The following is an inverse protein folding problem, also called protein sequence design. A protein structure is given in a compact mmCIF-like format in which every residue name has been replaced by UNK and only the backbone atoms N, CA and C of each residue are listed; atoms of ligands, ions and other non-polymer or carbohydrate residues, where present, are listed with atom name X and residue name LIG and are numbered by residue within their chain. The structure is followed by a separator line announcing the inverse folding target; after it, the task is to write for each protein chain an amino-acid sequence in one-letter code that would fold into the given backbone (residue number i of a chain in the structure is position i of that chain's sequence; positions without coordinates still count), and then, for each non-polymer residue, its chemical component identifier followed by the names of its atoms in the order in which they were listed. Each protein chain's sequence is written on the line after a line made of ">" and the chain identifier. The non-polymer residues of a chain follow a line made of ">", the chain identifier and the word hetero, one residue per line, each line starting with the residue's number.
data_IF_211866267537
#
_entry.id   IF_211866267537
#
_cell.length_a   1.000
_cell.length_b   1.000
_cell.length_c   1.000
_cell.angle_alpha   90.00
_cell.angle_beta   90.00
_cell.angle_gamma   90.00
#
_symmetry.space_group_name_H-M   'P 1'
#
loop_
_entity.id
_entity.type
_entity.pdbx_description
1 polymer ?
#
# COMPACT_ATOMS: atom_id res chain seq x y z
N UNK A 1 11.30 9.31 -6.17
CA UNK A 1 10.52 8.26 -6.52
C UNK A 1 8.95 8.76 -6.20
N UNK A 2 8.51 8.67 -4.59
CA UNK A 2 7.30 9.14 -4.01
C UNK A 2 6.49 9.88 -4.94
N UNK A 3 7.46 11.41 -4.98
CA UNK A 3 6.56 12.26 -5.37
C UNK A 3 6.00 12.14 -6.83
N UNK A 4 6.82 11.57 -7.64
CA UNK A 4 5.66 11.33 -8.90
C UNK A 4 4.63 10.71 -9.15
N UNK A 5 4.32 9.88 -7.77
CA UNK A 5 2.83 9.79 -7.19
C UNK A 5 1.75 10.69 -6.94
N UNK A 6 2.33 11.34 -6.56
CA UNK A 6 1.44 12.86 -5.53
C UNK A 6 1.42 13.84 -6.58
N UNK A 7 1.49 13.97 -7.82
CA UNK A 7 1.44 15.11 -8.81
C UNK A 7 2.64 15.82 -8.77
N UNK A 8 1.68 17.43 -8.01
CA UNK A 8 2.60 18.48 -8.34
C UNK A 8 2.61 18.87 -6.50
N UNK A 9 2.50 17.68 -5.85
CA UNK A 9 2.93 18.12 -4.74
C UNK A 9 3.79 17.41 -3.86
N UNK A 10 5.30 17.90 -3.37
CA UNK A 10 6.20 17.28 -2.88
C UNK A 10 6.59 16.71 -1.36
N UNK A 11 6.30 15.84 -1.22
CA UNK A 11 6.64 14.81 0.07
C UNK A 11 6.89 15.85 0.97
N UNK A 12 6.20 16.03 2.15
CA UNK A 12 6.53 16.87 3.49
C UNK A 12 7.61 15.88 4.28
N UNK A 13 8.51 16.78 5.21
CA UNK A 13 9.93 15.63 6.06
C UNK A 13 8.82 14.87 6.62
N UNK A 14 7.91 14.74 7.23
CA UNK A 14 6.91 14.37 8.02
C UNK A 14 5.90 12.66 7.38
N UNK A 15 6.05 13.05 6.39
CA UNK A 15 5.89 11.81 5.30
C UNK A 15 7.12 10.77 5.05
N UNK A 16 8.40 12.07 4.93
CA UNK A 16 9.55 10.75 4.78
C UNK A 16 10.48 9.73 5.85
N UNK A 17 9.89 10.92 7.12
CA UNK A 17 10.07 9.94 8.56
C UNK A 17 9.70 9.19 8.39
N UNK A 18 7.68 9.28 8.31
CA UNK A 18 7.06 7.74 8.52
C UNK A 18 6.84 7.23 7.80
N UNK A 19 7.56 7.36 6.21
CA UNK A 19 7.56 5.99 5.41
C UNK A 19 8.87 5.10 6.21
N UNK A 20 10.20 5.90 6.21
CA UNK A 20 11.23 5.63 7.12
C UNK A 20 10.72 4.27 8.50
N UNK A 21 9.98 5.28 8.93
CA UNK A 21 9.73 4.23 10.54
C UNK A 21 8.89 3.12 10.19
N UNK A 22 7.90 3.06 8.92
CA UNK A 22 7.35 2.09 8.64
C UNK A 22 8.02 1.05 8.06
N UNK A 23 9.25 1.56 6.97
CA UNK A 23 9.98 1.06 6.21
C UNK A 23 10.85 -0.16 6.57
N UNK A 24 11.51 0.54 7.62
CA UNK A 24 13.02 0.25 7.94
C UNK A 24 13.40 -1.16 8.73
N UNK A 25 13.95 -1.64 8.20
CA UNK A 25 13.55 -3.81 8.46
C UNK A 25 12.57 -4.23 8.41
N UNK A 26 12.01 -3.54 7.84
CA UNK A 26 10.48 -4.36 7.69
C UNK A 26 10.19 -4.46 6.08
N UNK A 27 11.10 -5.29 5.47
CA UNK A 27 11.09 -5.47 3.73
C UNK A 27 9.77 -6.12 3.70
N UNK A 28 9.25 -6.93 4.72
CA UNK A 28 8.27 -7.45 4.62
C UNK A 28 6.43 -7.17 4.26
N UNK A 29 6.47 -5.76 4.49
CA UNK A 29 5.76 -5.04 4.28
C UNK A 29 5.03 -4.40 2.58
N UNK A 30 5.69 -3.84 1.92
CA UNK A 30 5.58 -4.04 1.01
C UNK A 30 5.07 -5.33 0.23
N UNK A 31 6.26 -6.44 0.82
CA UNK A 31 5.82 -7.86 -0.26
C UNK A 31 4.83 -8.33 -0.10
N UNK A 32 3.91 -7.99 1.31
CA UNK A 32 2.55 -8.63 1.60
C UNK A 32 1.75 -8.11 0.34
N UNK A 33 1.63 -7.30 -0.21
CA UNK A 33 0.80 -6.90 -1.24
C UNK A 33 1.27 -7.83 -2.87
N UNK A 34 1.84 -8.75 -2.63
CA UNK A 34 1.91 -9.42 -3.94
C UNK A 34 1.53 -10.91 -3.51
N UNK A 35 0.98 -11.49 -4.71
CA UNK A 35 0.37 -12.51 -4.92
C UNK A 35 1.21 -14.22 -4.30
N UNK A 36 0.93 -14.72 -3.48
CA UNK A 36 2.07 -15.89 -2.75
C UNK A 36 2.70 -15.61 -1.91
N UNK A 37 2.93 -14.31 -1.29
CA UNK A 37 3.88 -13.68 -0.18
C UNK A 37 2.80 -14.21 0.59
N UNK A 38 3.07 -14.56 1.69
CA UNK A 38 2.68 -14.63 3.23
C UNK A 38 3.68 -14.84 4.64
N UNK A 39 2.93 -14.85 5.43
CA UNK A 39 3.66 -14.52 6.59
C UNK A 39 4.42 -16.12 6.71
N UNK A 40 4.25 -17.08 6.25
CA UNK A 40 4.64 -18.57 6.68
C UNK A 40 5.90 -19.01 5.32
N UNK A 41 5.70 -17.76 4.66
CA UNK A 41 6.94 -18.14 3.14
C UNK A 41 7.39 -17.18 3.71
N UNK A 42 7.75 -15.80 4.86
CA UNK A 42 8.48 -14.80 4.67
C UNK A 42 8.31 -13.54 3.89
N UNK A 43 7.56 -13.68 3.41
CA UNK A 43 6.45 -12.50 1.92
C UNK A 43 7.30 -13.41 1.23
N UNK A 44 7.72 -14.47 0.57
CA UNK A 44 8.32 -14.46 -1.02
C UNK A 44 6.65 -14.68 -1.71
N UNK A 45 6.80 -13.26 -2.81
CA UNK A 45 6.33 -13.45 -4.00
C UNK A 45 6.16 -14.77 -5.10
N UNK A 46 4.97 -15.24 -5.72
CA UNK A 46 5.06 -15.93 -6.31
C UNK A 46 5.69 -14.92 -8.03
N UNK A 47 6.03 -15.98 -9.00
CA UNK A 47 6.16 -14.70 -10.05
C UNK A 47 4.81 -15.92 -11.54
N UNK A 48 4.73 -14.46 -11.92
CA UNK A 48 4.84 -13.27 -12.45
C UNK A 48 4.13 -12.30 -10.88
N UNK A 49 5.35 -11.59 -10.53
CA UNK A 49 4.95 -10.61 -9.61
C UNK A 49 3.28 -10.20 -10.11
N UNK A 50 2.61 -9.70 -8.85
CA UNK A 50 0.89 -9.79 -9.20
C UNK A 50 0.29 -8.77 -7.54
N UNK A 51 -0.39 -7.39 -8.25
CA UNK A 51 -0.82 -6.76 -6.92
C UNK A 51 -2.29 -6.74 -6.99
N UNK A 52 -3.58 -7.45 -6.40
CA UNK A 52 -4.73 -7.31 -6.46
C UNK A 52 -5.25 -5.55 -5.97
N UNK A 53 -5.61 -5.45 -6.86
CA UNK A 53 -6.18 -3.67 -6.68
C UNK A 53 -8.05 -4.25 -7.02
N UNK A 54 -8.73 -3.51 -5.96
CA UNK A 54 -9.89 -3.53 -6.23
C UNK A 54 -10.78 -2.55 -5.72
N UNK A 55 -12.16 -2.29 -6.44
CA UNK A 55 -13.06 -1.32 -5.67
C UNK A 55 -13.76 -1.95 -5.37
N UNK A 56 -14.62 -0.83 -4.51
CA UNK A 56 -15.98 -1.16 -3.20
C UNK A 56 -17.02 -0.37 -3.34
N UNK A 57 -18.48 -0.40 -2.49
CA UNK A 57 -19.64 0.12 -2.64
C UNK A 57 -19.26 1.91 -2.85
N UNK A 58 -18.26 2.15 -2.38
CA UNK A 58 -17.89 3.42 -1.79
C UNK A 58 -16.94 3.66 -2.38
N UNK A 59 -16.30 3.56 -3.38
CA UNK A 59 -15.14 3.62 -4.04
C UNK A 59 -15.05 5.32 -4.26
N UNK A 60 -16.28 5.33 -5.12
CA UNK A 60 -16.63 6.38 -6.12
C UNK A 60 -17.57 7.64 -5.56
N UNK A 61 -17.76 7.50 -4.27
CA UNK A 61 -19.06 8.08 -3.69
C UNK A 61 -18.30 9.38 -3.35
N UNK A 62 -17.10 9.84 -3.84
CA UNK A 62 -17.00 11.69 -3.71
C UNK A 62 -16.18 11.86 -5.20
N UNK A 63 -17.17 12.72 -5.95
CA UNK A 63 -16.57 13.61 -7.15
C UNK A 63 -15.16 13.61 -7.10
N UNK A 64 -14.51 13.01 -8.01
CA UNK A 64 -12.99 13.26 -8.26
C UNK A 64 -12.07 12.65 -7.54
N UNK A 65 -12.60 11.81 -6.69
CA UNK A 65 -11.78 11.02 -5.77
C UNK A 65 -12.33 9.33 -5.49
N UNK A 66 -11.18 8.83 -5.90
CA UNK A 66 -11.25 7.32 -5.46
C UNK A 66 -10.59 6.18 -4.27
N UNK A 67 -11.86 5.75 -3.68
CA UNK A 67 -11.00 5.13 -2.70
C UNK A 67 -10.82 3.70 -3.32
N UNK A 68 -9.20 2.78 -3.31
CA UNK A 68 -8.89 1.55 -3.63
C UNK A 68 -8.64 0.49 -2.71
N UNK A 69 -8.80 -0.75 -2.67
CA UNK A 69 -8.52 -1.16 -1.88
C UNK A 69 -7.34 -1.95 -2.62
N UNK A 70 -6.51 -2.82 -1.89
CA UNK A 70 -5.40 -3.52 -1.90
C UNK A 70 -5.37 -4.71 -1.13
N UNK A 71 -5.00 -5.72 -1.95
CA UNK A 71 -5.07 -7.03 -0.55
C UNK A 71 -4.01 -7.23 -0.28
N UNK A 72 -3.70 -7.85 1.32
CA UNK A 72 -2.80 -7.63 1.96
C UNK A 72 -2.57 -9.11 2.59
N UNK A 73 -1.54 -10.36 2.53
CA UNK A 73 -1.46 -11.32 3.13
C UNK A 73 -1.30 -11.33 4.31
N UNK A 74 -0.61 -9.86 5.18
CA UNK A 74 -0.09 -10.10 6.39
C UNK A 74 -1.29 -9.50 7.12
N UNK A 75 -2.50 -9.05 6.52
CA UNK A 75 -3.35 -7.75 7.13
C UNK A 75 -4.82 -8.81 7.19
N UNK A 76 -5.76 -8.44 8.37
CA UNK A 76 -6.92 -8.93 8.36
C UNK A 76 -8.06 -8.32 7.52
N UNK A 77 -8.02 -7.22 6.85
CA UNK A 77 -8.46 -6.32 5.88
C UNK A 77 -7.65 -5.75 4.72
N UNK A 78 -8.37 -5.58 4.05
CA UNK A 78 -7.48 -5.00 2.68
C UNK A 78 -6.91 -3.38 3.35
N UNK A 79 -6.03 -3.24 2.49
CA UNK A 79 -5.58 -1.75 2.27
C UNK A 79 -6.41 -0.29 1.92
N UNK A 80 -6.28 0.34 2.35
CA UNK A 80 -6.78 1.67 1.60
C UNK A 80 -5.59 2.59 0.64
N UNK A 81 -5.83 2.99 -0.62
CA UNK A 81 -5.40 4.37 -0.98
C UNK A 81 -6.48 5.02 -1.51
N UNK A 82 -6.37 6.94 -1.46
CA UNK A 82 -7.33 6.92 -2.10
C UNK A 82 -6.51 8.23 -2.94
N UNK A 83 -6.86 7.88 -4.10
CA UNK A 83 -6.62 9.05 -5.75
C UNK A 83 -7.54 10.24 -5.41
N UNK A 84 -6.59 11.23 -5.79
CA UNK A 84 -7.58 12.68 -6.73
C UNK A 84 -7.52 13.14 -7.82
N UNK A 85 -8.79 12.95 -8.69
CA UNK A 85 -8.52 13.75 -10.33
C UNK A 85 -8.31 14.92 -10.09
N UNK A 86 -7.30 14.93 -11.09
CA UNK A 86 -6.63 16.33 -12.02
C UNK A 86 -7.72 17.17 -12.46
N UNK A 87 -9.09 17.81 -12.74
CA UNK A 87 -10.10 18.09 -13.15
C UNK A 87 -9.89 19.12 -14.49
N UNK A 88 -8.64 19.24 -14.73
CA UNK A 88 -8.25 19.59 -16.06
C UNK A 88 -7.45 18.71 -16.90
N UNK A 89 -7.01 17.37 -16.61
CA UNK A 89 -6.55 16.82 -17.39
C UNK A 89 -6.81 15.07 -17.33
N UNK A 90 -7.68 15.14 -16.48
CA UNK A 90 -8.44 13.69 -16.32
C UNK A 90 -7.82 12.75 -15.16
N UNK A 91 -6.21 13.09 -15.41
CA UNK A 91 -5.41 12.25 -14.74
C UNK A 91 -5.42 12.14 -13.00
N UNK A 92 -5.15 10.79 -12.46
CA UNK A 92 -5.61 10.64 -11.18
C UNK A 92 -3.96 10.19 -9.94
N UNK A 93 -4.14 11.25 -9.44
CA UNK A 93 -2.70 11.02 -8.37
C UNK A 93 -2.81 10.47 -7.14
N UNK A 94 -2.02 9.79 -6.48
CA UNK A 94 -1.97 9.67 -5.20
C UNK A 94 -2.34 10.76 -4.26
N UNK A 95 -3.62 10.45 -3.25
CA UNK A 95 -3.87 11.71 -2.10
C UNK A 95 -3.53 11.12 -0.87
N UNK A 96 -4.05 10.13 -0.91
CA UNK A 96 -3.32 9.24 0.90
C UNK A 96 -3.33 8.23 0.84
N UNK A 97 -2.67 7.58 1.89
CA UNK A 97 -1.75 6.35 1.45
C UNK A 97 -2.09 5.95 3.22
N UNK A 98 -2.75 4.43 3.51
CA UNK A 98 -3.43 3.59 4.67
C UNK A 98 -2.67 2.08 4.41
N UNK A 99 -1.12 2.22 3.26
CA UNK A 99 -0.51 0.44 3.17
C UNK A 99 0.51 0.25 4.23
N UNK A 100 0.89 1.02 5.34
CA UNK A 100 2.13 0.68 5.68
C UNK A 100 1.73 0.40 7.56
N UNK A 101 0.42 0.24 7.37
CA UNK A 101 0.04 -0.45 9.04
C UNK A 101 0.81 -1.76 9.50
N UNK A 102 1.18 -2.13 10.90
CA UNK A 102 1.16 -3.12 11.08
C UNK A 102 0.55 -4.11 10.55
N UNK A 103 1.44 -5.40 10.46
CA UNK A 103 1.00 -6.97 9.75
C UNK A 103 1.75 -8.12 10.62
N UNK A 104 1.00 -8.98 10.59
CA UNK A 104 1.78 -10.52 11.04
C UNK A 104 3.38 -10.18 10.19
N UNK A 105 4.38 -10.84 11.44
CA UNK A 105 5.52 -11.20 11.51
C UNK A 105 5.82 -12.08 10.47
N UNK A 106 6.60 -11.96 9.35
CA UNK A 106 7.49 -13.55 8.80
C UNK A 106 7.53 -14.49 9.79
N UNK A 107 7.50 -15.81 9.48
CA UNK A 107 7.52 -16.68 10.51
C UNK A 107 9.43 -17.26 10.49
N UNK A 108 10.08 -16.53 9.90
CA UNK A 108 11.50 -16.23 10.55
C UNK A 108 12.15 -15.38 11.31
N UNK A 109 11.17 -14.73 11.70
CA UNK A 109 11.18 -13.22 12.37
C UNK A 109 10.47 -13.41 13.89
N UNK A 110 9.87 -14.35 13.85
CA UNK A 110 8.77 -14.61 14.77
C UNK A 110 9.63 -15.18 16.10
N UNK A 111 10.36 -15.15 17.48
CA UNK A 111 10.83 -15.95 18.24
C UNK A 111 9.98 -16.50 18.83
N UNK A 112 8.76 -17.30 18.51
CA UNK A 112 8.34 -18.01 18.98
C UNK A 112 7.48 -19.47 18.56
N UNK A 113 7.79 -19.37 17.15
CA UNK A 113 8.24 -20.58 16.10
C UNK A 113 6.35 -20.88 14.97
#
# INVERSE_FOLDING_TARGET
>A
MLNCLKGPQASTPYEQQFLKDRLSGKAYKPFSFFEGATPENDYTPSHPYTITVFDGPYSFAEKGYAKLMLHSSGADNPREIKLRQKASSGEWFLWEIYLLSDIRQPKSADPWG
#
